data_IF_853472329477
#
_entry.id   IF_853472329477
#
_cell.length_a   1.000
_cell.length_b   1.000
_cell.length_c   1.000
_cell.angle_alpha   90.00
_cell.angle_beta   90.00
_cell.angle_gamma   90.00
#
_symmetry.space_group_name_H-M   'P 1'
#
loop_
_entity.id
_entity.type
_entity.pdbx_description
1 polymer ?
#
# COMPACT_ATOMS: atom_id res chain seq x y z
N UNK A 1 -11.70 -3.18 -9.80
CA UNK A 1 -11.10 -3.18 -11.27
C UNK A 1 -10.41 -4.38 -10.85
N UNK A 2 -9.52 -5.56 -12.40
CA UNK A 2 -9.26 -6.37 -12.33
C UNK A 2 -8.01 -6.37 -12.78
N UNK A 3 -6.76 -7.09 -12.26
CA UNK A 3 -5.66 -7.08 -13.15
C UNK A 3 -5.78 -7.93 -14.00
N UNK A 4 -4.95 -7.45 -15.38
CA UNK A 4 -4.78 -8.18 -16.53
C UNK A 4 -3.67 -7.75 -16.92
N UNK A 5 -2.98 -8.90 -18.13
CA UNK A 5 -2.47 -8.39 -18.64
C UNK A 5 -2.02 -8.63 -20.22
N UNK A 6 -1.11 -7.85 -20.98
CA UNK A 6 -0.77 -8.32 -22.44
C UNK A 6 1.06 -8.99 -22.66
N UNK A 7 1.21 -9.76 -23.42
CA UNK A 7 2.79 -9.71 -23.68
C UNK A 7 2.69 -9.41 -25.07
N UNK A 8 3.59 -9.01 -25.56
CA UNK A 8 4.25 -8.15 -26.86
C UNK A 8 5.96 -8.90 -26.61
N UNK A 9 6.46 -9.71 -27.57
CA UNK A 9 7.47 -9.99 -27.37
C UNK A 9 8.05 -10.41 -26.03
N UNK A 10 9.19 -9.78 -25.65
CA UNK A 10 9.32 -10.20 -24.54
C UNK A 10 8.92 -8.83 -23.69
N UNK A 11 7.90 -7.95 -23.76
CA UNK A 11 7.69 -6.76 -23.03
C UNK A 11 6.78 -7.61 -22.14
N UNK A 12 6.26 -7.84 -21.57
CA UNK A 12 4.77 -7.55 -20.21
C UNK A 12 4.00 -6.22 -20.06
N UNK A 13 3.08 -6.49 -20.40
CA UNK A 13 1.87 -4.67 -20.36
C UNK A 13 1.30 -5.07 -19.13
N UNK A 14 1.15 -4.18 -18.32
CA UNK A 14 0.19 -4.80 -16.80
C UNK A 14 -0.74 -3.44 -16.93
N UNK A 15 -1.99 -4.14 -16.67
CA UNK A 15 -3.27 -2.99 -16.63
C UNK A 15 -4.29 -3.28 -15.63
N UNK A 16 -5.16 -2.42 -15.19
CA UNK A 16 -6.09 -2.74 -14.26
C UNK A 16 -7.48 -2.50 -14.74
N UNK A 17 -8.22 -3.40 -15.23
CA UNK A 17 -9.34 -3.17 -15.60
C UNK A 17 -10.57 -3.12 -15.14
N UNK A 18 -11.67 -2.40 -15.71
CA UNK A 18 -13.23 -2.48 -15.14
C UNK A 18 -13.62 -3.59 -15.60
N UNK A 19 -14.38 -4.09 -14.34
CA UNK A 19 -15.34 -5.48 -14.78
C UNK A 19 -16.30 -5.59 -15.57
N UNK A 20 -17.11 -4.68 -15.83
CA UNK A 20 -17.99 -4.10 -16.86
C UNK A 20 -17.45 -3.99 -18.52
N UNK A 21 -16.02 -3.67 -18.44
CA UNK A 21 -15.14 -3.99 -19.73
C UNK A 21 -15.13 -5.43 -19.99
N UNK A 22 -14.76 -6.17 -18.97
CA UNK A 22 -14.07 -7.32 -19.18
C UNK A 22 -16.00 -8.10 -19.29
N UNK A 23 -16.90 -7.78 -18.47
CA UNK A 23 -18.12 -8.57 -18.98
C UNK A 23 -18.85 -8.22 -20.25
N UNK A 24 -18.59 -7.02 -20.82
CA UNK A 24 -18.76 -6.66 -21.72
C UNK A 24 -20.30 -5.93 -21.55
N UNK A 25 -20.19 -5.02 -20.55
CA UNK A 25 -21.48 -4.36 -20.03
C UNK A 25 -21.54 -3.42 -20.98
N UNK A 26 -22.96 -2.79 -21.21
CA UNK A 26 -22.37 -0.96 -21.26
C UNK A 26 -22.18 -0.55 -20.62
N UNK A 27 -21.33 0.40 -20.38
CA UNK A 27 -20.80 1.56 -19.51
C UNK A 27 -21.37 2.71 -19.43
N UNK A 28 -21.69 3.28 -20.58
CA UNK A 28 -23.00 4.01 -20.38
C UNK A 28 -22.36 5.55 -20.25
N UNK A 29 -22.41 6.74 -19.49
CA UNK A 29 -21.51 7.63 -19.44
C UNK A 29 -20.98 7.38 -17.90
N UNK A 30 -20.09 6.23 -18.30
CA UNK A 30 -19.12 6.00 -17.21
C UNK A 30 -17.91 7.60 -16.80
N UNK A 31 -17.90 7.83 -15.86
CA UNK A 31 -16.83 8.80 -16.20
C UNK A 31 -15.62 8.37 -15.66
N UNK A 32 -15.32 7.35 -14.84
CA UNK A 32 -14.58 6.75 -13.94
C UNK A 32 -13.73 6.06 -15.33
N UNK A 33 -12.06 6.29 -15.01
CA UNK A 33 -11.14 5.21 -16.01
C UNK A 33 -11.96 3.69 -16.39
N UNK A 34 -11.76 3.31 -17.30
CA UNK A 34 -11.95 1.82 -17.56
C UNK A 34 -11.16 0.86 -17.58
N UNK A 35 -9.42 1.63 -17.93
CA UNK A 35 -8.58 0.38 -18.12
C UNK A 35 -7.51 1.84 -17.75
N UNK A 36 -6.55 0.96 -16.66
CA UNK A 36 -5.24 2.10 -16.29
C UNK A 36 -4.11 1.15 -16.42
N UNK A 37 -3.04 1.53 -16.38
CA UNK A 37 -1.78 1.27 -16.04
C UNK A 37 -1.66 0.90 -15.50
N UNK A 38 -1.24 -0.37 -14.56
CA UNK A 38 -0.76 -1.11 -13.52
C UNK A 38 0.43 0.18 -12.84
N UNK A 39 1.50 0.46 -13.43
CA UNK A 39 2.39 0.57 -12.62
C UNK A 39 2.15 1.89 -12.24
N UNK A 40 1.44 3.07 -13.13
CA UNK A 40 0.93 4.30 -12.49
C UNK A 40 0.07 3.88 -11.38
N UNK A 41 -1.00 3.39 -11.08
CA UNK A 41 -1.82 3.06 -10.31
C UNK A 41 -0.95 2.70 -8.80
N UNK A 42 -0.18 1.91 -9.12
CA UNK A 42 0.80 0.86 -8.41
C UNK A 42 1.26 2.27 -7.11
N UNK A 43 2.51 2.51 -8.17
CA UNK A 43 3.35 3.96 -8.11
C UNK A 43 2.28 4.89 -7.06
N UNK A 44 1.04 5.36 -7.49
CA UNK A 44 0.35 6.38 -7.10
C UNK A 44 0.24 5.93 -5.36
N UNK A 45 -0.50 5.00 -5.66
CA UNK A 45 -1.14 4.17 -4.08
C UNK A 45 0.25 3.97 -3.53
N UNK A 46 1.43 3.61 -3.74
CA UNK A 46 2.74 3.77 -2.80
C UNK A 46 2.91 4.88 -1.84
N UNK A 47 2.69 5.56 -3.62
CA UNK A 47 2.87 7.38 -2.88
C UNK A 47 2.09 7.58 -1.76
N UNK A 48 0.68 7.95 -2.09
CA UNK A 48 -0.64 8.33 -1.01
C UNK A 48 -0.24 7.07 0.45
N UNK A 49 0.36 5.72 0.25
CA UNK A 49 0.15 5.44 1.65
C UNK A 49 1.42 5.62 2.53
N UNK A 50 2.75 6.06 1.78
CA UNK A 50 3.69 6.91 2.07
C UNK A 50 3.38 8.03 3.45
N UNK A 51 2.75 8.87 2.89
CA UNK A 51 1.71 10.39 2.50
C UNK A 51 1.58 10.07 3.99
N UNK A 52 0.29 9.48 4.10
CA UNK A 52 -0.52 9.07 4.98
C UNK A 52 0.21 8.70 6.33
N UNK A 53 1.26 7.60 6.06
CA UNK A 53 2.12 7.18 7.29
C UNK A 53 2.61 7.99 7.67
N UNK A 54 3.20 9.41 7.28
CA UNK A 54 3.78 10.08 8.03
C UNK A 54 2.87 11.44 8.75
N UNK A 55 1.58 11.44 8.52
CA UNK A 55 0.88 12.38 8.96
C UNK A 55 1.04 12.18 10.38
N UNK A 56 1.01 13.79 11.04
CA UNK A 56 1.41 14.09 12.55
C UNK A 56 0.15 13.05 13.37
N UNK A 57 -1.40 12.94 12.59
CA UNK A 57 -2.78 12.05 13.37
C UNK A 57 -2.04 10.36 13.45
N UNK A 58 -1.49 10.04 12.12
CA UNK A 58 -1.14 8.82 12.39
C UNK A 58 0.01 8.44 13.06
N UNK A 59 1.23 9.39 13.07
CA UNK A 59 2.47 9.24 14.08
C UNK A 59 1.73 9.01 15.58
N UNK A 60 0.78 10.24 15.83
CA UNK A 60 0.71 9.91 16.94
C UNK A 60 -0.21 8.63 17.89
N UNK A 61 -1.40 8.05 16.87
CA UNK A 61 -1.95 6.78 17.08
C UNK A 61 -1.04 5.53 16.90
N UNK A 62 -0.06 5.72 15.99
CA UNK A 62 0.64 4.39 16.37
C UNK A 62 1.60 4.75 17.62
N UNK A 63 2.50 5.14 18.43
CA UNK A 63 3.26 5.87 19.50
C UNK A 63 1.99 5.62 20.38
N UNK A 64 1.34 5.69 20.31
CA UNK A 64 -0.31 5.62 21.53
C UNK A 64 -0.66 4.20 21.62
N UNK A 65 -1.01 3.09 20.31
CA UNK A 65 -0.78 2.16 19.97
C UNK A 65 0.39 1.13 20.58
N UNK A 66 1.52 1.87 21.00
CA UNK A 66 2.97 1.14 21.05
C UNK A 66 2.90 1.01 22.38
N UNK A 67 3.21 1.97 23.11
CA UNK A 67 3.09 2.57 24.41
C UNK A 67 2.09 1.36 25.08
N UNK A 68 1.17 0.94 24.58
CA UNK A 68 0.10 0.02 25.47
C UNK A 68 0.48 -1.31 25.39
N UNK A 69 1.38 -1.86 24.67
CA UNK A 69 1.73 -3.13 24.25
C UNK A 69 2.97 -3.22 25.83
N UNK A 70 3.42 -2.49 26.01
CA UNK A 70 4.44 -3.00 27.33
C UNK A 70 5.74 -3.11 26.71
N UNK A 71 6.90 -2.26 26.46
CA UNK A 71 8.09 -2.61 26.65
C UNK A 71 9.28 -2.86 25.43
N UNK A 72 8.24 -2.82 24.29
CA UNK A 72 9.69 -3.45 23.40
C UNK A 72 10.01 -2.26 22.29
N UNK A 73 9.35 -0.60 22.34
CA UNK A 73 9.33 0.25 21.44
C UNK A 73 9.35 1.92 22.55
N UNK A 74 10.73 2.59 22.07
CA UNK A 74 10.25 4.01 22.89
C UNK A 74 9.44 4.56 21.13
N UNK A 75 9.53 5.65 21.91
CA UNK A 75 8.63 6.67 20.83
C UNK A 75 9.80 7.53 20.37
N UNK A 76 11.05 7.44 20.65
CA UNK A 76 11.76 8.04 19.30
C UNK A 76 11.82 6.87 18.41
N UNK A 77 12.42 5.47 18.68
CA UNK A 77 12.10 4.26 17.87
C UNK A 77 11.15 4.18 16.49
N UNK A 78 9.85 4.52 17.16
CA UNK A 78 8.79 4.45 16.49
C UNK A 78 8.81 6.15 15.64
N UNK A 79 9.14 7.11 16.10
CA UNK A 79 9.31 8.42 15.02
C UNK A 79 10.61 7.68 13.84
N UNK A 80 11.23 7.11 14.57
CA UNK A 80 12.81 7.41 13.12
C UNK A 80 12.57 6.09 12.36
N UNK A 81 11.24 4.97 12.90
CA UNK A 81 11.19 3.81 11.36
C UNK A 81 9.88 4.47 10.60
N UNK A 82 9.20 5.82 11.53
CA UNK A 82 8.27 6.11 10.30
C UNK A 82 9.22 7.32 9.55
N UNK A 83 9.79 7.50 9.60
CA UNK A 83 10.90 8.72 9.21
C UNK A 83 11.78 7.84 8.09
N UNK A 84 11.80 6.32 8.75
CA UNK A 84 13.19 6.04 7.70
C UNK A 84 11.82 4.68 7.25
N UNK A 85 10.44 4.32 7.03
CA UNK A 85 9.61 3.92 5.78
C UNK A 85 10.63 4.14 4.95
N UNK A 86 10.59 5.25 4.10
CA UNK A 86 10.58 5.59 2.79
C UNK A 86 11.71 4.69 2.00
N UNK A 87 12.63 5.04 2.87
CA UNK A 87 13.98 4.19 2.81
C UNK A 87 13.91 2.72 2.54
N UNK A 88 13.40 2.34 4.06
CA UNK A 88 13.53 0.63 4.11
C UNK A 88 12.63 -0.37 2.99
N UNK A 89 11.49 0.86 2.79
CA UNK A 89 10.16 0.51 1.49
C UNK A 89 11.21 -0.20 0.31
N UNK A 90 12.27 0.77 0.23
CA UNK A 90 12.74 0.95 -1.18
C UNK A 90 13.71 -0.09 -1.35
N UNK A 91 14.27 -0.57 -0.04
CA UNK A 91 14.77 -1.84 0.10
C UNK A 91 14.39 -3.60 0.14
N UNK A 92 13.04 -4.04 0.15
CA UNK A 92 12.04 -4.25 0.49
C UNK A 92 11.96 -5.27 -0.61
N UNK A 93 12.04 -6.26 -1.07
CA UNK A 93 11.08 -7.63 -2.23
C UNK A 93 10.17 -7.14 -2.33
N UNK A 94 9.81 -7.25 -3.92
CA UNK A 94 8.50 -6.88 -4.21
C UNK A 94 7.00 -7.33 -3.69
N UNK A 95 7.42 -8.87 -2.87
CA UNK A 95 6.48 -9.67 -2.26
C UNK A 95 6.26 -9.03 -1.11
N UNK A 96 7.31 -8.63 -0.29
CA UNK A 96 7.05 -8.11 1.27
C UNK A 96 6.18 -6.45 1.02
N UNK A 97 6.87 -5.59 -0.07
CA UNK A 97 6.20 -4.25 -0.76
C UNK A 97 4.69 -4.61 -1.04
N UNK A 98 4.22 -6.08 -1.64
CA UNK A 98 2.71 -6.59 -1.77
C UNK A 98 2.17 -6.73 -0.31
N UNK A 99 2.71 -7.57 -0.04
CA UNK A 99 2.13 -7.84 2.03
C UNK A 99 1.65 -7.08 2.60
N UNK A 100 2.72 -5.60 2.87
CA UNK A 100 2.45 -4.71 3.49
C UNK A 100 1.35 -3.67 2.72
N UNK A 101 1.34 -3.40 1.55
CA UNK A 101 -0.28 -2.79 0.90
C UNK A 101 -1.20 -3.66 1.28
N UNK A 102 -1.67 -5.10 1.28
CA UNK A 102 -2.49 -5.96 1.53
C UNK A 102 -2.31 -5.46 3.21
N UNK A 103 -1.92 -5.11 4.10
CA UNK A 103 -1.91 -5.16 5.24
C UNK A 103 -2.27 -3.49 5.74
N UNK A 104 -1.93 -3.08 5.02
CA UNK A 104 -2.37 -1.22 5.00
C UNK A 104 -3.62 -0.81 4.49
N UNK A 105 -4.03 -1.22 3.18
CA UNK A 105 -5.17 -1.15 2.31
C UNK A 105 -6.66 -1.73 2.49
N UNK A 106 -7.54 -0.79 2.46
CA UNK A 106 -8.61 -1.56 2.74
C UNK A 106 -9.03 -1.90 1.62
N UNK A 107 -9.21 -0.64 0.49
CA UNK A 107 -9.40 -0.36 -0.68
C UNK A 107 -8.90 0.54 -1.94
N UNK A 108 -8.65 0.66 -2.93
CA UNK A 108 -9.07 2.12 -3.82
C UNK A 108 -9.89 1.96 -4.61
N UNK A 109 -10.41 2.84 -4.46
CA UNK A 109 -11.29 3.25 -5.31
C UNK A 109 -10.80 4.23 -6.82
N UNK A 110 -11.79 3.96 -7.58
CA UNK A 110 -10.99 4.89 -9.16
C UNK A 110 -12.28 5.72 -9.46
N UNK A 111 -11.82 7.15 -9.44
CA UNK A 111 -12.61 8.39 -9.65
C UNK A 111 -12.72 8.70 -11.02
N UNK A 112 -13.38 9.31 -11.87
CA UNK A 112 -13.19 10.44 -12.94
C UNK A 112 -12.33 11.62 -11.97
N UNK A 113 -12.02 11.83 -11.14
CA UNK A 113 -11.22 13.02 -10.42
C UNK A 113 -9.91 12.16 -10.02
N UNK A 114 -9.44 10.78 -10.09
CA UNK A 114 -8.45 10.65 -9.54
C UNK A 114 -8.46 8.89 -8.27
N UNK A 115 -7.32 8.53 -7.68
CA UNK A 115 -7.35 7.44 -6.93
C UNK A 115 -7.73 7.77 -5.57
N UNK A 116 -8.81 7.22 -4.42
CA UNK A 116 -9.15 7.19 -3.37
C UNK A 116 -8.59 6.37 -2.79
N UNK A 117 -7.69 6.26 -1.73
CA UNK A 117 -7.03 5.36 -0.77
C UNK A 117 -7.39 4.94 0.81
N UNK A 118 -8.18 4.07 0.62
CA UNK A 118 -8.70 3.50 2.08
C UNK A 118 -8.07 2.92 3.09
N UNK A 119 -7.17 3.35 3.96
CA UNK A 119 -6.44 3.19 4.93
C UNK A 119 -6.79 2.19 6.10
N UNK A 120 -6.51 1.07 6.41
CA UNK A 120 -6.84 0.37 7.80
C UNK A 120 -5.71 0.69 8.59
N UNK A 121 -6.25 1.78 9.66
CA UNK A 121 -5.86 2.36 10.62
C UNK A 121 -4.99 1.24 11.77
N UNK A 122 -6.20 0.36 11.96
CA UNK A 122 -5.65 -1.05 13.00
C UNK A 122 -4.38 -1.54 12.30
N UNK A 123 -3.85 -1.49 11.22
CA UNK A 123 -3.00 -2.39 10.38
C UNK A 123 -1.53 -1.41 10.96
N UNK A 124 -1.87 -0.30 11.05
CA UNK A 124 -0.24 0.45 10.86
C UNK A 124 0.94 -0.18 12.33
N UNK A 125 0.35 0.24 13.23
CA UNK A 125 1.18 0.05 14.15
C UNK A 125 1.76 -1.48 14.08
N UNK A 126 0.94 -2.89 13.72
CA UNK A 126 1.47 -3.73 13.49
C UNK A 126 2.96 -3.63 12.50
N UNK A 127 2.80 -3.24 11.54
CA UNK A 127 3.87 -2.74 10.46
C UNK A 127 5.09 -2.02 10.94
N UNK A 128 4.51 -1.14 11.44
CA UNK A 128 5.94 -0.37 12.34
C UNK A 128 6.34 -1.08 13.54
N UNK A 129 5.85 -1.78 14.10
CA UNK A 129 6.51 -2.65 15.08
C UNK A 129 7.31 -3.43 14.31
N UNK A 130 6.96 -4.55 13.42
CA UNK A 130 7.41 -5.36 12.43
C UNK A 130 9.15 -4.64 12.02
N UNK A 131 8.84 -3.21 11.25
CA UNK A 131 9.94 -3.00 11.23
C UNK A 131 10.93 -2.38 12.59
N UNK A 132 10.95 -1.71 13.61
CA UNK A 132 11.81 -1.13 14.69
C UNK A 132 12.28 -2.26 15.35
N UNK A 133 11.58 -3.73 15.91
CA UNK A 133 11.51 -5.20 15.82
C UNK A 133 11.36 -6.21 15.01
N UNK A 134 12.43 -6.12 14.10
CA UNK A 134 11.79 -7.55 13.02
C UNK A 134 12.30 -9.24 13.84
N UNK A 135 10.93 -9.56 13.80
CA UNK A 135 11.32 -11.04 13.81
C UNK A 135 11.82 -11.91 13.36
N UNK A 136 12.54 -12.12 13.56
CA UNK A 136 14.20 -12.60 12.89
C UNK A 136 13.31 -12.99 11.71
N UNK A 137 14.05 -12.49 10.60
CA UNK A 137 13.56 -12.89 8.92
C UNK A 137 13.91 -14.14 9.15
N UNK A 138 13.02 -15.60 9.31
CA UNK A 138 13.27 -16.73 9.54
C UNK A 138 13.66 -17.13 7.97
N UNK A 139 14.94 -16.79 7.44
CA UNK A 139 15.04 -17.32 5.90
C UNK A 139 14.48 -18.73 5.37
N UNK A 140 13.40 -18.06 4.86
CA UNK A 140 12.87 -19.23 3.74
C UNK A 140 13.93 -19.67 2.21
N UNK A 141 14.47 -20.78 2.62
CA UNK A 141 15.49 -21.60 2.24
C UNK A 141 15.26 -21.96 0.33
#
# INVERSE_FOLDING_TARGET
MTPTSTKKGAKLYRYYVSMDVIRNRETGEETAPMRLAAGMVEDAVVAEVRRILQTPEVVTQVIAALSKEQGAVTEADAIAALHEFSALWAQLFPAEQARIIQLLVRRVTVTAAGLEVDIRREGIAGVVREMVAPRGMEAAE
#
